data_IF_287593770292
#
_entry.id   IF_287593770292
#
_cell.length_a   1.000
_cell.length_b   1.000
_cell.length_c   1.000
_cell.angle_alpha   90.00
_cell.angle_beta   90.00
_cell.angle_gamma   90.00
#
_symmetry.space_group_name_H-M   'P 1'
#
loop_
_entity.id
_entity.type
_entity.pdbx_description
1 polymer ?
#
# COMPACT_ATOMS: atom_id res chain seq x y z
N UNK A 1 -13.93 -21.58 30.79
CA UNK A 1 -14.26 -22.67 29.56
C UNK A 1 -12.94 -22.23 28.78
N UNK A 2 -12.38 -22.97 28.53
CA UNK A 2 -10.74 -22.72 27.43
C UNK A 2 -11.84 -22.74 25.83
N UNK A 3 -11.03 -21.69 24.75
CA UNK A 3 -11.65 -20.74 23.75
C UNK A 3 -10.32 -21.56 22.47
N UNK A 4 -11.28 -22.02 21.26
CA UNK A 4 -10.05 -22.68 20.48
C UNK A 4 -10.12 -21.41 19.64
N UNK A 5 -9.39 -21.00 19.24
CA UNK A 5 -9.12 -19.73 17.84
C UNK A 5 -8.38 -20.83 16.60
N UNK A 6 -8.50 -20.72 15.47
CA UNK A 6 -7.67 -20.62 14.29
C UNK A 6 -6.81 -19.53 13.88
N UNK A 7 -6.08 -19.47 14.11
CA UNK A 7 -5.40 -18.44 13.55
C UNK A 7 -4.74 -18.13 11.99
N UNK A 8 -4.93 -17.67 10.93
CA UNK A 8 -4.52 -18.09 9.90
C UNK A 8 -3.37 -16.96 9.58
N UNK A 9 -2.32 -17.80 9.09
CA UNK A 9 -1.41 -17.44 8.77
C UNK A 9 -0.82 -17.64 7.31
N UNK A 10 -0.25 -16.74 6.51
CA UNK A 10 0.59 -17.42 5.01
C UNK A 10 2.00 -17.67 5.47
N UNK A 11 2.28 -18.65 4.01
CA UNK A 11 3.72 -19.32 4.42
C UNK A 11 4.55 -17.88 4.27
N UNK A 12 4.97 -17.00 4.14
CA UNK A 12 5.61 -16.49 4.48
C UNK A 12 5.99 -15.47 5.67
N UNK A 13 4.68 -15.43 6.05
CA UNK A 13 4.81 -14.71 7.80
C UNK A 13 5.06 -16.31 8.65
N UNK A 14 4.86 -18.07 8.12
CA UNK A 14 5.37 -18.93 8.84
C UNK A 14 6.96 -18.84 8.66
N UNK A 15 7.40 -19.02 7.55
CA UNK A 15 9.16 -18.52 7.52
C UNK A 15 9.90 -17.80 8.06
N UNK A 16 8.89 -16.80 8.54
CA UNK A 16 9.86 -15.83 9.63
C UNK A 16 9.54 -16.60 11.28
N UNK A 17 8.18 -16.59 11.32
CA UNK A 17 7.87 -17.05 12.63
C UNK A 17 8.88 -18.78 13.29
N UNK A 18 9.14 -19.43 12.08
CA UNK A 18 10.06 -20.12 11.99
C UNK A 18 11.23 -20.63 13.37
N UNK A 19 12.05 -19.17 12.52
CA UNK A 19 12.82 -18.88 13.52
C UNK A 19 12.87 -18.52 14.90
N UNK A 20 11.67 -18.43 15.20
CA UNK A 20 11.63 -18.41 17.03
C UNK A 20 11.23 -19.66 17.54
N UNK A 21 10.80 -20.78 16.51
CA UNK A 21 9.96 -22.07 17.59
C UNK A 21 11.41 -23.15 17.25
N UNK A 22 11.36 -23.72 18.62
CA UNK A 22 12.44 -24.54 18.65
C UNK A 22 12.46 -25.90 18.30
N UNK A 23 10.97 -26.35 17.70
CA UNK A 23 10.03 -27.27 16.89
C UNK A 23 9.54 -26.87 15.84
N UNK A 24 9.63 -27.51 14.73
CA UNK A 24 9.02 -27.05 13.49
C UNK A 24 7.32 -27.31 13.46
N UNK A 25 6.69 -25.64 13.57
CA UNK A 25 5.38 -26.34 13.13
C UNK A 25 4.20 -26.16 14.71
N UNK A 26 5.59 -25.87 15.71
CA UNK A 26 4.88 -25.53 17.04
C UNK A 26 4.51 -24.30 16.85
N UNK A 27 3.84 -23.40 16.16
CA UNK A 27 3.21 -22.16 16.54
C UNK A 27 2.44 -21.63 17.50
N UNK A 28 1.26 -22.40 17.43
CA UNK A 28 0.75 -22.43 18.91
C UNK A 28 1.31 -22.05 20.18
N UNK A 29 1.98 -22.65 20.50
CA UNK A 29 3.02 -22.33 21.90
C UNK A 29 3.73 -20.70 21.58
N UNK A 30 4.34 -20.75 20.28
CA UNK A 30 5.24 -19.50 20.04
C UNK A 30 4.07 -18.09 20.34
N UNK A 31 2.77 -18.97 19.65
CA UNK A 31 1.29 -17.48 19.93
C UNK A 31 0.99 -17.56 21.54
N UNK A 32 0.59 -18.16 22.07
CA UNK A 32 0.87 -18.20 23.42
C UNK A 32 2.17 -17.05 24.23
N UNK A 33 3.32 -17.54 23.86
CA UNK A 33 4.07 -16.76 24.00
C UNK A 33 4.45 -15.35 24.16
N UNK A 34 3.95 -15.21 22.97
CA UNK A 34 3.68 -13.86 22.08
C UNK A 34 2.78 -12.79 22.91
N UNK A 35 1.74 -13.63 23.01
CA UNK A 35 0.61 -13.30 23.59
C UNK A 35 0.88 -12.46 25.36
N UNK A 36 1.34 -13.56 25.84
CA UNK A 36 1.94 -13.32 27.58
C UNK A 36 2.90 -12.40 27.59
N UNK A 37 3.66 -11.99 26.78
CA UNK A 37 4.65 -10.87 26.48
C UNK A 37 4.15 -9.12 26.07
N UNK A 38 3.00 -9.52 25.16
CA UNK A 38 2.76 -8.19 24.96
C UNK A 38 1.88 -7.67 26.17
N UNK A 39 1.80 -5.72 25.71
CA UNK A 39 1.33 -4.82 26.68
C UNK A 39 0.67 -4.11 26.22
N UNK A 40 -0.42 -3.86 26.75
CA UNK A 40 -1.44 -2.97 26.39
C UNK A 40 -0.65 -1.46 25.70
N UNK A 41 -1.87 -1.42 24.50
CA UNK A 41 -1.45 0.00 23.60
C UNK A 41 -0.27 -1.07 22.49
N UNK A 42 -0.11 -2.13 22.32
CA UNK A 42 1.22 -2.50 21.74
C UNK A 42 0.14 -2.22 19.74
N UNK A 43 -0.99 -2.25 19.40
CA UNK A 43 -1.98 -2.24 18.54
C UNK A 43 -2.41 -0.77 18.22
N UNK A 44 -1.89 0.02 19.17
CA UNK A 44 -2.55 1.43 18.70
C UNK A 44 -2.30 1.86 17.43
N UNK A 45 -3.34 2.60 16.93
CA UNK A 45 -3.49 3.16 15.76
C UNK A 45 -4.15 4.55 15.66
N UNK A 46 -4.02 5.43 14.70
CA UNK A 46 -4.70 6.39 14.02
C UNK A 46 -6.09 6.32 13.41
N UNK A 47 -6.98 5.91 13.83
CA UNK A 47 -8.04 5.15 13.35
C UNK A 47 -8.59 6.43 12.22
N UNK A 48 -9.17 6.27 11.12
CA UNK A 48 -9.86 7.15 10.09
C UNK A 48 -11.21 7.14 10.42
N UNK A 49 -11.87 8.69 10.46
CA UNK A 49 -12.99 8.76 11.00
C UNK A 49 -13.63 8.15 9.29
N UNK A 50 -14.73 7.59 9.49
CA UNK A 50 -15.70 6.66 8.93
C UNK A 50 -15.73 8.01 7.48
N UNK A 51 -15.33 7.95 6.08
CA UNK A 51 -15.07 8.43 5.04
C UNK A 51 -16.69 8.87 4.51
N UNK A 52 -17.25 9.99 4.13
CA UNK A 52 -18.19 10.46 3.10
C UNK A 52 -18.41 9.57 1.97
N UNK A 53 -19.63 9.06 1.51
CA UNK A 53 -19.97 8.52 0.34
C UNK A 53 -18.93 9.31 -0.87
N UNK A 54 -18.41 8.57 -1.96
CA UNK A 54 -18.01 8.96 -2.69
C UNK A 54 -19.22 10.14 -3.98
N UNK A 55 -18.90 11.12 -4.75
CA UNK A 55 -20.20 10.97 -5.70
C UNK A 55 -20.00 10.25 -6.78
N UNK A 56 -21.76 10.08 -7.17
CA UNK A 56 -22.24 8.87 -8.52
C UNK A 56 -21.69 9.74 -9.50
N UNK A 57 -20.97 8.91 -10.31
CA UNK A 57 -20.66 9.50 -11.10
C UNK A 57 -20.45 7.95 -12.15
N UNK A 58 -20.35 7.57 -13.50
CA UNK A 58 -20.56 7.08 -14.49
C UNK A 58 -19.64 5.41 -14.46
N UNK A 59 -19.48 4.62 -13.74
CA UNK A 59 -18.27 3.65 -13.68
C UNK A 59 -18.03 3.16 -15.39
N UNK A 60 -16.64 3.24 -15.80
CA UNK A 60 -16.08 2.43 -16.90
C UNK A 60 -15.68 1.29 -16.81
N UNK A 61 -14.96 1.07 -15.55
CA UNK A 61 -14.22 0.04 -15.30
C UNK A 61 -14.36 0.06 -14.10
N UNK A 62 -14.31 -1.20 -12.82
CA UNK A 62 -13.80 -1.93 -12.23
C UNK A 62 -12.82 -3.14 -11.89
N UNK A 63 -12.08 -2.89 -11.46
CA UNK A 63 -10.46 -3.96 -10.95
C UNK A 63 -11.14 -4.35 -9.27
N UNK A 64 -10.83 -5.49 -8.95
CA UNK A 64 -10.50 -6.32 -7.86
C UNK A 64 -9.13 -6.46 -7.67
N UNK A 65 -8.09 -5.78 -6.91
CA UNK A 65 -7.21 -6.30 -6.54
C UNK A 65 -6.78 -7.68 -5.93
N UNK A 66 -6.06 -8.59 -5.90
CA UNK A 66 -5.97 -9.60 -4.90
C UNK A 66 -4.79 -9.41 -4.18
N UNK A 67 -4.31 -9.94 -3.13
CA UNK A 67 -3.37 -9.98 -2.58
C UNK A 67 -1.49 -10.61 -3.15
N UNK A 68 -1.13 -9.82 -3.46
CA UNK A 68 0.06 -9.99 -4.34
C UNK A 68 -0.04 -9.40 -5.94
N UNK A 69 -1.04 -8.98 -6.29
CA UNK A 69 -1.34 -8.61 -7.44
C UNK A 69 -1.02 -7.00 -7.80
N UNK A 70 -0.82 -6.57 -9.08
CA UNK A 70 -1.33 -5.53 -9.70
C UNK A 70 -2.16 -5.34 -10.57
N UNK A 71 -2.27 -4.23 -11.12
CA UNK A 71 -2.92 -3.88 -12.45
C UNK A 71 -2.42 -2.31 -13.18
N UNK A 72 -2.10 -2.44 -14.80
CA UNK A 72 -1.97 -1.56 -15.28
C UNK A 72 -3.59 -1.10 -15.80
N UNK A 73 -4.13 -0.04 -15.74
CA UNK A 73 -5.21 0.69 -16.12
C UNK A 73 -4.86 2.25 -16.42
N UNK A 74 -5.57 2.43 -18.00
CA UNK A 74 -5.66 3.32 -18.85
C UNK A 74 -6.34 4.22 -18.21
N UNK A 75 -6.55 5.40 -18.30
CA UNK A 75 -7.00 6.78 -17.54
C UNK A 75 -6.95 8.00 -18.66
N UNK A 76 -8.23 7.98 -19.27
CA UNK A 76 -8.02 8.89 -20.22
C UNK A 76 -8.24 10.85 -19.86
N UNK A 77 -7.39 11.98 -19.98
CA UNK A 77 -7.90 13.23 -19.75
C UNK A 77 -8.96 13.14 -19.74
N UNK A 78 -9.94 14.02 -18.17
CA UNK A 78 -11.18 14.01 -18.19
C UNK A 78 -11.42 12.82 -17.27
N UNK A 79 -11.01 11.99 -16.80
CA UNK A 79 -11.66 10.54 -16.28
C UNK A 79 -11.43 10.79 -14.49
N UNK A 80 -11.41 10.11 -13.79
CA UNK A 80 -11.58 9.89 -12.04
C UNK A 80 -10.79 8.51 -12.21
N UNK A 81 -9.77 8.18 -11.75
CA UNK A 81 -8.94 6.94 -10.67
C UNK A 81 -9.72 6.81 -8.87
N UNK A 82 -10.64 5.71 -8.47
CA UNK A 82 -10.41 5.98 -7.59
C UNK A 82 -9.83 4.47 -6.99
N UNK A 83 -9.00 4.69 -5.84
CA UNK A 83 -8.76 3.49 -5.16
C UNK A 83 -9.71 3.73 -3.86
N UNK A 84 -9.91 2.34 -3.48
CA UNK A 84 -10.81 2.27 -2.24
C UNK A 84 -10.35 1.04 -1.79
N UNK A 85 -10.50 1.11 -0.05
CA UNK A 85 -10.46 -0.14 0.83
C UNK A 85 -11.84 -1.11 0.13
N UNK A 86 -11.42 -2.12 0.76
CA UNK A 86 -12.43 -3.55 0.48
C UNK A 86 -12.44 -3.94 1.91
N UNK A 87 -11.47 -4.34 3.01
CA UNK A 87 -12.15 -4.90 4.12
C UNK A 87 -11.19 -3.57 5.11
N UNK A 88 -10.46 -2.62 4.56
CA UNK A 88 -9.67 -1.66 5.56
C UNK A 88 -8.53 -2.12 5.74
N UNK A 89 -7.57 -1.15 5.92
CA UNK A 89 -6.13 -1.37 6.92
C UNK A 89 -5.02 -2.07 5.79
N UNK A 90 -5.42 -2.18 4.37
CA UNK A 90 -4.61 -2.35 3.23
C UNK A 90 -3.98 -0.66 2.49
N UNK A 91 -2.46 -0.88 2.12
CA UNK A 91 -1.65 -0.11 1.77
C UNK A 91 -1.63 -0.27 0.10
N UNK A 92 -1.50 0.76 -0.43
CA UNK A 92 -1.32 -0.02 -1.89
C UNK A 92 -0.24 0.94 -2.42
N UNK A 93 0.63 0.37 -3.53
CA UNK A 93 1.18 1.36 -4.30
C UNK A 93 1.12 1.91 -5.69
N UNK A 94 1.42 3.41 -6.02
CA UNK A 94 0.78 3.53 -7.45
C UNK A 94 2.16 4.39 -8.16
N UNK A 95 1.87 3.77 -9.63
CA UNK A 95 2.95 4.64 -10.61
C UNK A 95 2.00 4.50 -11.66
N UNK A 96 2.50 6.03 -12.48
CA UNK A 96 1.84 6.91 -13.60
C UNK A 96 2.95 7.55 -14.43
N UNK A 97 2.19 6.59 -15.91
CA UNK A 97 3.51 6.70 -16.86
C UNK A 97 2.21 7.76 -17.56
N UNK A 98 2.56 8.73 -19.00
CA UNK A 98 1.89 9.49 -19.58
C UNK A 98 1.60 8.20 -21.19
N UNK A 99 0.64 8.03 -21.43
CA UNK A 99 0.16 7.39 -22.44
C UNK A 99 0.45 7.40 -23.88
N UNK A 100 0.66 8.40 -23.70
CA UNK A 100 1.26 9.14 -25.70
C UNK A 100 2.59 9.22 -25.24
N UNK A 101 3.80 8.87 -23.96
CA UNK A 101 4.74 9.31 -24.05
C UNK A 101 5.59 7.90 -22.45
N UNK A 102 5.77 7.15 -22.36
CA UNK A 102 6.10 6.27 -21.06
C UNK A 102 7.53 6.40 -20.61
N UNK A 103 8.23 7.71 -21.65
CA UNK A 103 9.62 8.30 -20.87
C UNK A 103 9.01 9.19 -19.86
N UNK A 104 7.50 9.93 -19.62
CA UNK A 104 7.12 11.11 -19.08
C UNK A 104 6.38 10.17 -17.99
N UNK A 105 6.89 10.10 -16.82
CA UNK A 105 6.31 9.44 -15.15
C UNK A 105 6.39 10.53 -14.48
N UNK A 106 5.55 9.75 -12.90
CA UNK A 106 5.14 10.33 -11.76
C UNK A 106 6.53 10.31 -11.27
N UNK A 107 6.58 11.65 -11.02
CA UNK A 107 8.37 12.28 -10.02
C UNK A 107 7.92 12.33 -8.57
N UNK A 108 7.98 11.33 -7.63
CA UNK A 108 7.57 10.83 -6.18
C UNK A 108 8.42 12.39 -5.50
N UNK A 109 9.45 12.28 -5.93
CA UNK A 109 10.11 13.56 -5.40
C UNK A 109 10.07 14.88 -5.31
N UNK A 110 9.31 14.93 -6.69
CA UNK A 110 8.74 16.36 -7.15
C UNK A 110 7.46 16.87 -6.59
N UNK A 111 6.40 15.73 -6.69
CA UNK A 111 5.41 15.63 -5.82
C UNK A 111 5.74 16.06 -4.18
N UNK A 112 6.57 15.24 -3.39
CA UNK A 112 7.08 15.49 -2.54
C UNK A 112 7.77 17.48 -2.03
N UNK A 113 7.86 17.27 -3.21
CA UNK A 113 8.72 19.38 -2.90
C UNK A 113 7.70 20.07 -2.71
N UNK A 114 6.72 19.95 -3.51
CA UNK A 114 5.66 20.86 -3.73
C UNK A 114 4.14 20.96 -2.60
N UNK A 115 3.95 19.55 -2.39
CA UNK A 115 3.19 19.20 -1.67
C UNK A 115 3.28 18.37 -0.12
N UNK A 116 4.75 18.38 0.01
CA UNK A 116 5.20 17.91 1.34
C UNK A 116 5.18 15.56 1.66
N UNK A 117 5.06 15.32 2.72
CA UNK A 117 5.77 14.09 2.64
C UNK A 117 4.33 13.24 2.30
N UNK A 118 3.36 13.82 2.83
CA UNK A 118 1.60 13.26 2.29
C UNK A 118 0.73 14.08 1.91
N UNK A 119 0.71 14.35 0.45
CA UNK A 119 -0.10 15.03 -0.63
C UNK A 119 -1.47 14.53 -0.41
N UNK A 120 -2.14 15.32 0.16
CA UNK A 120 -4.17 15.21 0.01
C UNK A 120 -4.78 15.82 -0.82
N UNK A 121 -5.94 16.38 -0.78
CA UNK A 121 -7.04 16.36 -1.11
C UNK A 121 -6.40 17.84 -1.59
N UNK A 122 -6.49 18.27 -2.85
CA UNK A 122 -6.15 19.65 -3.90
C UNK A 122 -4.24 19.48 -4.24
N UNK A 123 -3.65 18.28 -3.76
CA UNK A 123 -2.36 17.99 -4.51
C UNK A 123 -2.31 17.91 -6.03
N UNK A 124 -1.06 17.94 -6.63
CA UNK A 124 -1.19 17.39 -8.02
C UNK A 124 -0.07 16.60 -7.41
N UNK A 125 0.17 15.33 -8.86
CA UNK A 125 0.93 14.23 -9.00
C UNK A 125 1.93 15.04 -10.46
N UNK A 126 2.91 15.29 -10.20
CA UNK A 126 3.98 15.55 -11.17
C UNK A 126 4.60 14.78 -11.69
N UNK A 127 4.92 14.61 -12.86
CA UNK A 127 5.40 14.24 -13.82
C UNK A 127 7.35 14.66 -13.61
N UNK A 128 8.37 14.12 -13.94
CA UNK A 128 9.80 13.73 -14.18
C UNK A 128 10.59 14.92 -14.97
N UNK A 129 11.32 15.16 -14.89
CA UNK A 129 12.20 16.48 -16.12
C UNK A 129 12.13 15.19 -17.34
N UNK A 130 11.93 16.08 -18.57
CA UNK A 130 11.89 17.63 -18.64
C UNK A 130 10.36 17.98 -18.92
N UNK A 131 9.69 17.34 -18.38
CA UNK A 131 8.13 17.55 -18.36
C UNK A 131 7.79 18.70 -17.19
N UNK A 132 8.36 18.05 -15.95
CA UNK A 132 7.27 18.87 -15.23
C UNK A 132 6.44 18.91 -14.56
N UNK A 133 5.58 18.83 -15.27
CA UNK A 133 3.84 19.16 -15.23
C UNK A 133 2.92 18.38 -14.41
N UNK A 134 1.70 19.07 -13.87
CA UNK A 134 0.98 17.92 -13.78
C UNK A 134 0.29 16.63 -13.88
N UNK A 135 0.08 15.30 -13.88
CA UNK A 135 -0.06 14.40 -14.97
C UNK A 135 -1.55 14.07 -14.19
N UNK A 136 -2.19 14.08 -12.80
CA UNK A 136 -2.72 14.00 -12.22
C UNK A 136 -3.22 14.74 -11.01
N UNK A 137 -4.77 15.08 -10.30
CA UNK A 137 -5.02 15.87 -9.44
C UNK A 137 -5.89 15.11 -8.09
N UNK A 138 -5.80 15.72 -7.23
CA UNK A 138 -5.90 15.10 -5.87
C UNK A 138 -7.38 14.93 -5.57
N UNK A 139 -8.45 14.62 -6.09
CA UNK A 139 -9.94 15.32 -5.69
C UNK A 139 -10.18 15.12 -4.66
N UNK A 140 -10.11 13.68 -4.13
CA UNK A 140 -10.33 13.26 -2.19
C UNK A 140 -9.45 12.48 -2.15
N UNK A 141 -9.19 12.67 -1.09
CA UNK A 141 -8.10 11.76 -0.07
C UNK A 141 -8.74 12.02 1.11
N UNK A 142 -9.31 10.40 1.82
CA UNK A 142 -9.85 9.92 2.87
C UNK A 142 -9.38 9.35 3.89
N UNK A 143 -7.73 8.89 3.63
CA UNK A 143 -6.90 8.29 3.87
C UNK A 143 -5.80 8.82 4.24
N UNK A 144 -4.31 8.74 4.14
CA UNK A 144 -3.00 8.99 4.15
C UNK A 144 -2.37 8.49 3.01
N UNK A 145 -1.51 9.40 2.22
CA UNK A 145 -0.76 9.16 1.29
C UNK A 145 0.60 9.54 1.97
N UNK A 146 1.70 8.53 1.16
CA UNK A 146 3.07 8.97 1.82
C UNK A 146 4.10 8.71 0.49
N UNK A 147 4.57 10.35 0.44
CA UNK A 147 5.63 9.97 -0.58
C UNK A 147 7.37 9.81 -0.30
N UNK A 148 7.64 9.26 1.00
CA UNK A 148 9.00 9.44 1.90
C UNK A 148 9.35 8.19 1.31
N UNK A 149 8.75 6.91 1.75
CA UNK A 149 9.26 5.59 1.52
C UNK A 149 9.77 5.25 0.30
N UNK A 150 10.26 4.36 -0.07
CA UNK A 150 10.37 3.45 -1.36
C UNK A 150 9.60 2.51 -1.53
N UNK A 151 8.72 2.07 -2.63
CA UNK A 151 8.48 0.63 -2.93
C UNK A 151 8.90 -0.92 -2.06
N UNK A 152 8.57 -1.61 -1.69
CA UNK A 152 9.03 -2.22 -0.88
C UNK A 152 9.57 -3.58 -2.05
N UNK A 153 10.85 -3.93 -2.04
CA UNK A 153 11.75 -5.18 -2.74
C UNK A 153 12.00 -5.95 -1.99
N UNK A 154 12.74 -6.63 -3.36
CA UNK A 154 13.35 -7.82 -2.80
C UNK A 154 15.12 -7.64 -2.19
N UNK A 155 15.46 -6.27 -2.14
CA UNK A 155 16.39 -5.68 -1.32
C UNK A 155 15.92 -5.08 0.47
N UNK A 156 14.70 -4.60 0.16
CA UNK A 156 14.43 -4.53 1.67
C UNK A 156 13.97 -6.09 2.21
N UNK A 157 13.69 -6.63 1.65
CA UNK A 157 13.26 -8.04 2.51
C UNK A 157 14.47 -8.84 2.58
N UNK A 158 15.69 -9.09 1.79
CA UNK A 158 16.78 -9.24 2.26
C UNK A 158 17.41 -8.53 2.93
N UNK A 159 17.47 -7.83 3.05
CA UNK A 159 17.90 -6.76 3.68
C UNK A 159 17.62 -6.84 5.57
N UNK A 160 16.31 -6.70 5.93
CA UNK A 160 15.50 -6.09 6.74
C UNK A 160 15.02 -7.94 7.41
N UNK A 161 14.51 -8.59 6.79
CA UNK A 161 14.35 -9.75 6.94
C UNK A 161 15.13 -11.26 6.69
N UNK A 162 16.02 -11.00 6.01
CA UNK A 162 16.34 -12.04 5.36
C UNK A 162 15.92 -13.14 4.65
N UNK A 163 14.51 -12.69 3.94
CA UNK A 163 13.58 -12.88 3.00
C UNK A 163 13.80 -12.42 1.37
N UNK A 164 14.58 -13.02 0.84
CA UNK A 164 15.20 -12.87 -0.56
C UNK A 164 13.63 -13.33 -1.56
N UNK A 165 12.84 -13.90 -0.83
CA UNK A 165 11.24 -14.34 -1.91
C UNK A 165 10.51 -14.16 -0.97
N UNK A 166 10.11 -12.91 -0.80
CA UNK A 166 8.70 -12.46 -0.41
C UNK A 166 7.52 -11.49 -1.67
N UNK A 167 6.85 -11.54 -1.37
CA UNK A 167 6.10 -10.95 -2.34
C UNK A 167 6.73 -9.23 -2.18
N UNK A 168 6.40 -8.82 -3.15
CA UNK A 168 7.05 -6.83 -3.15
C UNK A 168 6.56 -6.15 -4.04
N UNK A 169 6.19 -4.90 -3.87
CA UNK A 169 5.39 -4.01 -4.93
C UNK A 169 6.69 -4.31 -5.84
N UNK A 170 7.98 -3.89 -5.59
CA UNK A 170 8.54 -3.38 -7.12
C UNK A 170 8.34 -4.58 -8.08
N UNK A 171 8.61 -5.76 -8.12
CA UNK A 171 8.29 -6.93 -8.99
C UNK A 171 6.62 -7.40 -9.12
N UNK A 172 6.01 -6.24 -8.40
CA UNK A 172 4.20 -6.34 -8.89
C UNK A 172 3.89 -5.42 -9.99
N UNK A 173 4.88 -4.21 -9.74
CA UNK A 173 4.81 -3.44 -10.51
C UNK A 173 5.52 -3.57 -11.90
N UNK A 174 6.76 -3.96 -12.16
CA UNK A 174 7.59 -4.24 -13.16
C UNK A 174 6.39 -5.57 -13.54
N UNK A 175 5.84 -6.25 -13.19
CA UNK A 175 5.21 -7.42 -13.70
C UNK A 175 3.68 -6.78 -14.42
N UNK A 176 3.20 -5.94 -13.79
CA UNK A 176 2.08 -5.16 -14.18
C UNK A 176 2.58 -4.23 -15.32
N UNK A 177 3.07 -3.42 -15.51
CA UNK A 177 3.12 -2.25 -16.42
C UNK A 177 4.15 -3.39 -17.74
N UNK A 178 5.00 -4.10 -17.91
CA UNK A 178 4.63 -5.31 -19.33
C UNK A 178 3.94 -5.40 -19.84
N UNK A 179 2.56 -5.40 -19.49
CA UNK A 179 1.65 -5.74 -20.45
C UNK A 179 1.64 -4.12 -21.35
N UNK A 180 2.21 -3.15 -21.37
CA UNK A 180 2.38 -2.14 -22.04
C UNK A 180 3.56 -1.73 -22.43
N UNK A 181 4.41 -3.02 -22.19
CA UNK A 181 5.87 -2.94 -22.95
C UNK A 181 7.03 -2.11 -22.13
N UNK A 182 6.87 -1.83 -21.14
CA UNK A 182 7.31 -1.05 -20.11
C UNK A 182 8.54 -1.98 -19.32
N UNK A 183 9.87 -1.30 -19.82
CA UNK A 183 10.83 -2.28 -19.18
C UNK A 183 11.08 -2.60 -17.62
N UNK A 184 11.94 -2.94 -17.20
CA UNK A 184 11.73 -3.64 -15.61
C UNK A 184 12.73 -2.46 -15.13
N UNK A 185 13.65 -1.55 -15.67
CA UNK A 185 14.86 -0.84 -15.71
C UNK A 185 13.79 1.26 -15.26
N UNK A 186 12.49 0.64 -15.99
CA UNK A 186 11.51 2.12 -15.94
C UNK A 186 10.54 2.19 -14.52
N UNK A 187 10.58 0.90 -13.72
CA UNK A 187 9.83 1.66 -12.54
C UNK A 187 10.61 2.61 -11.42
N UNK A 188 9.77 3.10 -11.24
CA UNK A 188 10.29 4.80 -10.19
C UNK A 188 9.62 4.33 -8.79
N UNK A 189 9.72 5.69 -8.18
CA UNK A 189 9.65 5.18 -6.82
C UNK A 189 7.90 5.52 -6.13
N UNK A 190 7.27 4.53 -5.61
CA UNK A 190 6.22 4.73 -5.81
C UNK A 190 5.14 5.76 -4.68
N UNK A 191 4.51 6.38 -5.02
CA UNK A 191 3.25 7.08 -4.69
C UNK A 191 2.38 6.17 -3.90
N UNK A 192 2.42 6.03 -2.76
CA UNK A 192 2.37 5.02 -1.12
C UNK A 192 0.32 5.48 -0.84
N UNK A 193 -0.47 4.54 -1.12
CA UNK A 193 -1.75 4.61 -0.77
C UNK A 193 -1.54 4.60 0.45
N UNK A 194 -2.34 5.02 1.23
CA UNK A 194 -3.30 4.72 2.30
C UNK A 194 -1.83 3.91 3.40
N UNK A 195 -0.79 4.27 3.09
CA UNK A 195 0.15 4.15 4.13
C UNK A 195 0.51 5.31 5.37
N UNK A 196 0.55 4.48 6.55
CA UNK A 196 0.49 5.49 7.79
C UNK A 196 2.27 5.85 8.19
N UNK A 197 2.79 6.93 7.58
CA UNK A 197 4.43 7.25 8.18
C UNK A 197 4.06 8.57 9.17
N UNK A 198 5.03 7.88 10.34
CA UNK A 198 5.61 8.88 10.56
C UNK A 198 6.91 9.54 10.94
N UNK A 199 7.32 10.75 11.63
CA UNK A 199 8.66 11.09 11.86
C UNK A 199 8.94 11.35 13.29
N UNK A 200 9.66 10.99 13.98
CA UNK A 200 10.02 11.22 15.28
C UNK A 200 11.21 12.55 15.66
N UNK A 201 10.99 12.76 16.73
CA UNK A 201 11.79 14.40 17.08
C UNK A 201 13.33 14.24 16.58
N UNK A 202 14.40 13.54 16.12
CA UNK A 202 15.15 13.27 15.15
C UNK A 202 15.15 13.39 13.66
N UNK A 203 14.01 13.28 12.95
CA UNK A 203 13.59 13.37 12.12
C UNK A 203 13.57 11.77 11.55
N UNK A 204 14.08 10.62 12.33
CA UNK A 204 13.47 8.85 11.63
C UNK A 204 12.66 9.11 11.09
N UNK A 205 12.26 8.61 9.81
CA UNK A 205 11.31 8.10 9.55
C UNK A 205 10.38 6.67 10.18
N UNK A 206 9.67 6.81 10.20
CA UNK A 206 8.17 5.41 10.76
C UNK A 206 7.51 5.08 9.99
N UNK A 207 6.74 3.69 9.96
CA UNK A 207 5.94 3.10 9.94
C UNK A 207 4.73 2.28 10.80
N UNK A 208 4.13 3.40 10.71
CA UNK A 208 2.81 2.91 12.10
C UNK A 208 1.56 2.36 11.29
N UNK A 209 0.54 1.68 12.05
CA UNK A 209 -0.40 0.98 11.66
C UNK A 209 -1.53 1.71 10.74
N UNK A 210 -2.26 0.98 9.68
CA UNK A 210 -3.11 1.31 8.74
C UNK A 210 -4.14 1.65 9.96
N UNK A 211 -4.69 2.85 9.84
CA UNK A 211 -5.89 3.36 10.61
C UNK A 211 -6.97 3.01 9.51
N UNK A 212 -7.31 3.32 8.10
CA UNK A 212 -7.64 3.00 6.83
C UNK A 212 -9.32 2.02 6.85
N UNK A 213 -10.34 2.42 6.88
CA UNK A 213 -11.67 1.87 6.97
C UNK A 213 -11.76 1.87 5.45
N UNK A 214 -13.05 0.45 5.80
CA UNK A 214 -13.54 0.04 4.61
C UNK A 214 -14.20 0.97 3.30
N UNK A 215 -14.28 2.29 4.18
CA UNK A 215 -14.99 2.93 3.56
C UNK A 215 -13.87 4.50 2.80
N UNK A 216 -12.76 4.10 3.24
CA UNK A 216 -11.94 5.14 2.70
C UNK A 216 -11.50 4.84 0.78
N UNK A 217 -10.98 5.80 0.47
CA UNK A 217 -10.87 6.05 -0.97
C UNK A 217 -9.99 7.52 -1.22
N UNK A 218 -8.97 6.90 -2.23
CA UNK A 218 -8.58 8.57 -3.08
C UNK A 218 -8.77 8.84 -4.10
N UNK A 219 -9.38 9.66 -4.92
CA UNK A 219 -9.39 10.13 -6.12
C UNK A 219 -8.58 11.00 -7.16
N UNK A 220 -8.17 10.62 -7.60
CA UNK A 220 -7.20 10.88 -8.95
C UNK A 220 -8.05 11.98 -10.01
N UNK A 221 -8.18 12.77 -10.63
CA UNK A 221 -8.50 13.19 -11.54
C UNK A 221 -7.48 13.47 -12.81
N UNK A 222 -7.18 13.03 -13.85
CA UNK A 222 -6.71 12.60 -14.85
C UNK A 222 -6.67 13.72 -15.67
N UNK A 223 -5.35 14.38 -15.63
CA UNK A 223 -5.01 15.94 -16.08
C UNK A 223 -4.52 15.75 -18.03
N UNK A 224 -4.14 14.81 -18.05
CA UNK A 224 -3.47 14.06 -19.63
C UNK A 224 -4.02 12.37 -19.73
N UNK A 225 -3.99 12.15 -20.40
CA UNK A 225 -4.33 10.60 -20.57
C UNK A 225 -2.77 9.49 -20.48
N UNK A 226 -3.03 8.69 -18.98
CA UNK A 226 -2.61 8.48 -18.16
C UNK A 226 -2.57 6.43 -17.82
N UNK A 227 -1.21 6.18 -17.91
CA UNK A 227 -1.46 4.68 -17.07
C UNK A 227 -1.46 4.53 -15.97
N UNK A 228 -2.36 4.52 -14.83
CA UNK A 228 -2.21 4.37 -13.53
C UNK A 228 -1.75 2.58 -13.54
N UNK A 229 -0.77 2.51 -12.33
CA UNK A 229 -0.20 1.36 -12.31
C UNK A 229 -0.65 1.25 -10.91
N UNK A 230 -1.53 1.01 -9.94
CA UNK A 230 -1.84 0.42 -8.48
C UNK A 230 -1.67 -1.14 -8.72
N UNK A 231 -0.90 -1.21 -7.27
CA UNK A 231 -1.02 -3.36 -6.42
C UNK A 231 -1.45 -2.94 -5.02
N UNK A 232 -1.82 -4.42 -5.00
CA UNK A 232 -1.88 -4.82 -3.35
C UNK A 232 -0.34 -4.09 -2.57
N UNK A 233 -0.03 -3.64 -1.73
CA UNK A 233 1.34 -3.68 -0.82
C UNK A 233 1.49 -5.15 -0.22
N UNK A 234 2.65 -5.52 -0.88
CA UNK A 234 2.82 -7.19 -0.19
C UNK A 234 3.56 -7.26 1.34
N UNK A 235 3.40 -5.84 2.43
CA UNK A 235 3.90 -6.33 3.38
C UNK A 235 3.11 -6.51 4.41
N UNK A 236 3.86 -7.72 5.14
CA UNK A 236 2.96 -8.40 6.07
C UNK A 236 3.67 -9.14 7.50
N UNK A 237 4.53 -8.49 7.29
CA UNK A 237 5.94 -8.33 7.88
C UNK A 237 6.14 -7.67 9.07
N UNK A 238 5.98 -6.11 7.89
CA UNK A 238 5.89 -4.79 8.86
C UNK A 238 4.63 -4.01 9.30
N UNK A 239 4.22 -3.51 10.14
CA UNK A 239 3.30 -2.38 10.79
C UNK A 239 2.18 -2.31 9.20
N UNK A 240 2.97 -2.09 7.74
CA UNK A 240 2.08 -1.26 6.80
C UNK A 240 0.63 -1.55 6.32
N UNK A 241 0.36 -3.04 6.74
CA UNK A 241 -1.20 -3.31 5.89
C UNK A 241 -0.95 -4.26 7.67
N UNK A 242 -1.42 -3.88 8.29
CA UNK A 242 -1.47 -4.30 9.49
C UNK A 242 -1.13 -6.30 10.05
N UNK A 243 0.19 -6.47 9.56
CA UNK A 243 0.36 -7.83 9.37
C UNK A 243 -0.19 -8.90 8.35
N UNK A 244 -1.06 -8.28 7.52
CA UNK A 244 -1.75 -8.80 6.77
C UNK A 244 -2.29 -8.26 4.77
N UNK A 245 -2.89 -8.54 3.99
CA UNK A 245 -3.09 -8.17 2.60
C UNK A 245 -4.23 -8.41 2.48
N UNK A 246 -4.95 -7.43 2.47
CA UNK A 246 -6.62 -7.49 2.31
C UNK A 246 -6.56 -7.15 0.94
N UNK A 247 -7.98 -7.19 -0.12
CA UNK A 247 -7.95 -6.57 -1.25
C UNK A 247 -8.19 -4.60 -1.63
N UNK A 248 -7.73 -4.07 -2.60
CA UNK A 248 -8.05 -2.74 -3.25
C UNK A 248 -9.02 -3.53 -4.12
N UNK A 249 -10.01 -2.03 -4.55
CA UNK A 249 -10.62 -1.81 -5.47
C UNK A 249 -10.31 -0.74 -6.41
N UNK A 250 -9.89 -1.09 -7.69
CA UNK A 250 -9.61 -0.09 -8.47
C UNK A 250 -10.94 0.84 -9.63
N UNK A 251 -11.15 1.62 -9.61
CA UNK A 251 -12.47 2.20 -10.46
C UNK A 251 -11.71 3.46 -11.01
N UNK A 252 -12.73 3.11 -12.02
CA UNK A 252 -12.48 4.19 -13.99
C UNK A 252 -14.31 4.65 -13.88
N UNK A 253 -13.79 6.37 -13.60
CA UNK A 253 -15.42 6.80 -13.92
C UNK A 253 -14.73 7.95 -14.60
N UNK A 254 -16.10 8.57 -15.45
CA UNK A 254 -16.03 9.80 -16.30
C UNK A 254 -16.76 10.83 -15.11
N UNK A 255 -15.69 11.63 -15.09
CA UNK A 255 -15.62 12.92 -14.08
C UNK A 255 -16.94 14.22 -14.62
N UNK A 256 -17.12 14.36 -13.57
CA UNK A 256 -17.93 15.64 -13.39
C UNK A 256 -17.69 16.50 -13.94
N UNK A 257 -18.50 17.51 -14.28
CA UNK A 257 -18.20 19.19 -14.57
C UNK A 257 -17.26 19.42 -13.30
N UNK A 258 -17.93 19.49 -12.24
CA UNK A 258 -17.28 19.85 -10.68
C UNK A 258 -16.52 19.19 -10.76
N UNK A 259 -15.41 17.87 -11.05
CA UNK A 259 -14.41 17.48 -10.54
C UNK A 259 -13.55 18.26 -11.79
N UNK A 260 -13.60 18.74 -13.29
CA UNK A 260 -12.88 19.39 -14.07
C UNK A 260 -12.61 21.18 -13.47
N UNK A 261 -13.93 21.42 -13.06
CA UNK A 261 -13.35 22.54 -12.47
C UNK A 261 -12.54 22.86 -11.18
N UNK A 262 -12.30 21.73 -10.39
CA UNK A 262 -11.88 21.37 -8.71
C UNK A 262 -10.28 21.25 -9.51
N UNK A 263 -9.93 20.75 -10.65
CA UNK A 263 -8.66 19.88 -11.15
C UNK A 263 -8.14 21.06 -12.31
N UNK A 264 -9.02 21.97 -12.51
CA UNK A 264 -8.41 23.73 -13.01
C UNK A 264 -7.84 24.31 -12.04
N UNK A 265 -8.62 24.43 -11.16
CA UNK A 265 -8.58 25.14 -9.48
C UNK A 265 -7.02 25.24 -9.37
N UNK A 266 -6.70 23.96 -8.98
CA UNK A 266 -5.60 23.24 -8.02
C UNK A 266 -4.56 24.01 -9.10
N UNK A 267 -4.63 23.34 -10.29
CA UNK A 267 -3.69 23.50 -11.37
C UNK A 267 -2.66 25.65 -11.46
N UNK A 268 -4.21 26.30 -11.21
CA UNK A 268 -3.79 27.68 -11.40
C UNK A 268 -2.72 28.21 -10.86
N UNK A 269 -2.12 27.79 -9.90
CA UNK A 269 -1.01 28.33 -9.09
C UNK A 269 0.53 28.26 -9.71
N UNK A 270 0.42 27.14 -10.47
CA UNK A 270 1.18 26.34 -11.37
C UNK A 270 1.62 26.90 -13.09
N UNK A 271 0.37 27.56 -13.14
CA UNK A 271 0.24 27.70 -14.92
C UNK A 271 1.79 28.44 -15.35
N UNK A 272 2.52 29.19 -14.73
CA UNK A 272 3.47 30.03 -15.23
C UNK A 272 5.00 29.47 -15.12
N UNK A 273 5.04 28.13 -14.18
CA UNK A 273 5.84 27.28 -13.94
C UNK A 273 6.48 26.09 -14.82
N UNK A 274 5.10 25.78 -15.60
CA UNK A 274 4.99 24.95 -16.43
C UNK A 274 5.84 25.39 -17.96
N UNK A 275 7.51 24.66 -18.08
CA UNK A 275 8.04 25.17 -18.96
C UNK A 275 8.22 24.47 -20.50
N UNK A 276 7.52 25.23 -21.51
CA UNK A 276 7.50 23.95 -22.65
C UNK A 276 9.06 23.23 -22.83
N UNK A 277 8.54 22.24 -23.07
CA UNK A 277 10.31 21.34 -23.53
C UNK A 277 10.75 22.11 -24.70
N UNK A 278 11.84 22.54 -24.34
CA UNK A 278 12.49 22.89 -25.67
C UNK A 278 13.73 22.26 -26.68
N UNK A 279 13.58 20.97 -26.25
CA UNK A 279 13.89 19.51 -27.23
C UNK A 279 13.27 19.10 -27.57
N UNK A 280 13.55 18.45 -28.86
CA UNK A 280 12.86 17.62 -29.60
C UNK A 280 13.35 15.95 -28.72
N UNK A 281 11.63 15.02 -28.36
CA UNK A 281 12.10 13.87 -28.14
C UNK A 281 11.44 12.87 -28.60
N UNK A 282 11.94 11.67 -28.68
CA UNK A 282 10.82 10.79 -29.60
C UNK A 282 9.73 10.00 -28.61
N UNK A 283 8.47 10.35 -28.85
CA UNK A 283 7.44 9.78 -28.48
C UNK A 283 7.34 8.24 -27.86
N UNK A 284 7.41 7.77 -26.82
CA UNK A 284 6.99 6.42 -26.73
C UNK A 284 5.94 6.31 -26.29
N UNK A 285 5.14 6.04 -27.42
CA UNK A 285 3.39 5.84 -26.60
C UNK A 285 2.78 4.19 -26.40
N UNK A 286 2.78 4.47 -25.16
CA UNK A 286 2.01 3.24 -24.84
C UNK A 286 1.29 2.57 -24.96
N UNK A 287 0.95 0.87 -25.48
CA UNK A 287 -0.03 0.56 -26.01
C UNK A 287 0.22 -1.25 -25.17
N UNK A 288 -1.99 -1.88 -24.55
CA UNK A 288 -1.39 -2.79 -24.32
C UNK A 288 -1.23 -3.85 -25.20
N UNK A 289 -0.41 -4.96 -24.81
CA UNK A 289 -0.54 -5.91 -25.41
C UNK A 289 -1.42 -6.64 -25.08
N UNK A 290 -2.65 -7.33 -26.23
CA UNK A 290 -3.72 -8.09 -25.57
C UNK A 290 -3.44 -9.31 -25.75
N UNK A 291 -2.69 -9.84 -25.55
CA UNK A 291 -1.86 -11.31 -25.55
C UNK A 291 -1.05 -11.33 -23.81
N UNK A 292 -0.78 -10.20 -23.62
CA UNK A 292 0.15 -10.18 -21.93
C UNK A 292 -1.14 -10.97 -20.79
N UNK A 293 -0.79 -11.80 -20.02
CA UNK A 293 -1.56 -12.04 -18.79
C UNK A 293 -0.41 -12.04 -17.84
N UNK A 294 -0.67 -11.10 -16.67
CA UNK A 294 1.16 -10.85 -15.77
C UNK A 294 0.74 -12.10 -15.06
N UNK A 295 1.94 -12.62 -14.87
CA UNK A 295 2.24 -13.90 -13.95
C UNK A 295 3.45 -13.49 -12.60
N UNK A 296 2.25 -12.60 -11.97
CA UNK A 296 2.64 -12.25 -10.51
C UNK A 296 3.89 -13.15 -10.09
N UNK A 297 4.83 -12.58 -9.22
CA UNK A 297 6.01 -13.68 -8.26
C UNK A 297 5.43 -14.24 -7.27
N UNK A 298 6.04 -15.29 -6.69
CA UNK A 298 5.66 -15.61 -5.44
C UNK A 298 4.12 -15.76 -4.91
N UNK A 299 3.55 -16.33 -6.22
CA UNK A 299 1.65 -16.59 -6.24
C UNK A 299 1.79 -17.46 -6.44
N UNK A 300 0.95 -18.45 -5.54
CA UNK A 300 -0.24 -18.16 -4.95
C UNK A 300 0.45 -18.17 -3.31
N UNK A 301 -0.24 -16.97 -2.90
CA UNK A 301 -0.20 -17.33 -1.32
C UNK A 301 -0.97 -18.08 -0.51
N UNK A 302 0.15 -19.26 -0.08
CA UNK A 302 -0.68 -20.18 0.95
C UNK A 302 -1.18 -20.31 2.10
N UNK A 303 -2.61 -20.01 2.69
CA UNK A 303 -3.19 -19.73 3.97
C UNK A 303 -2.73 -21.30 4.61
N UNK A 304 -2.39 -21.00 6.18
CA UNK A 304 -2.37 -22.16 6.99
C UNK A 304 -3.18 -21.54 8.35
N UNK A 305 -4.09 -22.78 8.40
CA UNK A 305 -4.49 -22.52 10.01
C UNK A 305 -3.66 -23.07 10.78
N UNK A 306 -3.58 -22.43 12.23
CA UNK A 306 -2.89 -22.56 13.12
C UNK A 306 -4.23 -22.62 14.61
N UNK A 307 -4.54 -23.87 15.16
CA UNK A 307 -5.16 -23.98 16.33
C UNK A 307 -4.37 -23.68 17.39
N UNK A 308 -5.07 -23.08 18.06
CA UNK A 308 -4.31 -22.23 19.44
C UNK A 308 -5.85 -22.83 20.40
N UNK A 309 -5.58 -22.91 21.68
CA UNK A 309 -6.07 -23.59 23.38
C UNK A 309 -5.78 -22.24 24.15
N UNK A 310 -6.46 -21.41 24.16
CA UNK A 310 -6.37 -19.98 24.77
C UNK A 310 -6.90 -20.74 26.40
N UNK A 311 -6.49 -20.56 27.74
CA UNK A 311 -7.07 -20.62 29.02
C UNK A 311 -8.61 -19.64 28.92
N UNK A 312 -8.73 -19.41 29.69
CA UNK A 312 -9.31 -18.40 30.85
C UNK A 312 -8.32 -16.73 31.26
N UNK A 313 -7.13 -17.49 31.31
CA UNK A 313 -6.10 -16.21 31.71
C UNK A 313 -5.86 -15.52 30.15
N UNK A 314 -5.50 -16.42 29.38
CA UNK A 314 -4.89 -15.95 28.12
C UNK A 314 -6.10 -15.21 27.27
N UNK A 315 -7.58 -15.55 27.68
CA UNK A 315 -8.22 -14.89 26.73
C UNK A 315 -8.62 -13.70 27.42
N UNK A 316 -8.61 -13.46 29.21
CA UNK A 316 -8.19 -12.42 29.77
C UNK A 316 -7.02 -10.98 29.52
N UNK A 317 -6.12 -12.06 28.93
CA UNK A 317 -4.63 -11.33 28.48
C UNK A 317 -5.29 -10.72 26.92
N UNK A 318 -5.76 -11.48 26.12
CA UNK A 318 -5.87 -10.75 24.99
C UNK A 318 -7.37 -9.78 25.04
N UNK A 319 -8.09 -10.19 26.23
CA UNK A 319 -9.31 -9.06 25.74
C UNK A 319 -8.42 -7.61 26.25
N UNK A 320 -7.70 -7.57 27.32
CA UNK A 320 -6.71 -6.83 27.88
C UNK A 320 -6.02 -6.30 27.01
N UNK A 321 -5.26 -6.60 25.80
CA UNK A 321 -4.44 -6.01 24.84
C UNK A 321 -4.27 -5.60 23.45
N UNK A 322 -5.79 -6.40 22.80
CA UNK A 322 -5.88 -6.00 21.45
C UNK A 322 -6.96 -4.90 21.21
N UNK A 323 -6.88 -3.93 19.94
CA UNK A 323 -7.58 -3.40 20.02
C UNK A 323 -8.89 -3.18 18.93
N UNK A 324 -9.86 -3.38 19.65
CA UNK A 324 -11.06 -3.24 19.30
C UNK A 324 -11.42 -2.12 17.74
N UNK A 325 -10.77 -1.44 17.92
CA UNK A 325 -11.11 -0.24 16.69
C UNK A 325 -10.58 -0.60 15.50
N UNK A 326 -9.41 -1.51 15.73
CA UNK A 326 -8.87 -2.34 14.35
C UNK A 326 -9.49 -3.16 13.57
N UNK A 327 -9.79 -4.05 14.84
CA UNK A 327 -9.92 -5.66 14.90
C UNK A 327 -11.26 -6.25 15.12
N UNK A 328 -12.22 -5.08 15.46
CA UNK A 328 -13.91 -5.16 16.10
C UNK A 328 -13.68 -6.73 16.76
N UNK A 329 -14.70 -7.71 16.23
CA UNK A 329 -14.68 -8.93 17.21
C UNK A 329 -13.89 -10.17 16.49
N UNK A 330 -12.78 -10.12 15.65
CA UNK A 330 -11.62 -10.70 15.04
C UNK A 330 -10.75 -10.63 16.03
N UNK A 331 -11.09 -11.51 16.49
CA UNK A 331 -9.79 -11.90 17.59
C UNK A 331 -8.47 -12.64 16.96
N UNK A 332 -8.88 -13.93 16.07
CA UNK A 332 -7.66 -14.44 14.88
C UNK A 332 -6.81 -13.07 14.55
N UNK A 333 -7.33 -12.08 13.61
CA UNK A 333 -6.78 -11.18 13.57
C UNK A 333 -6.02 -10.21 14.54
N UNK A 334 -6.59 -10.32 15.84
CA UNK A 334 -5.73 -9.54 16.64
C UNK A 334 -4.61 -10.28 17.11
N UNK A 335 -4.73 -11.48 17.18
CA UNK A 335 -3.86 -12.60 17.69
C UNK A 335 -2.88 -12.48 16.87
N UNK A 336 -2.92 -12.45 15.50
CA UNK A 336 -2.15 -12.49 14.30
C UNK A 336 -1.22 -11.44 14.54
N UNK A 337 -1.71 -10.31 14.35
CA UNK A 337 -0.92 -9.03 14.80
C UNK A 337 0.34 -8.59 15.75
N UNK A 338 -0.86 -9.71 17.08
CA UNK A 338 0.05 -9.61 17.98
C UNK A 338 1.74 -10.22 18.23
N UNK A 339 1.62 -11.26 17.65
CA UNK A 339 2.42 -12.54 17.09
C UNK A 339 3.13 -11.81 16.41
N UNK A 340 2.94 -11.49 15.12
CA UNK A 340 3.96 -11.04 13.97
C UNK A 340 4.43 -9.57 14.41
N UNK A 341 3.88 -8.98 15.25
CA UNK A 341 4.50 -7.75 16.04
C UNK A 341 5.92 -7.50 17.17
N UNK A 342 5.51 -9.06 17.87
CA UNK A 342 6.26 -9.45 18.55
C UNK A 342 7.87 -9.87 18.13
N UNK A 343 7.43 -10.65 16.30
CA UNK A 343 8.55 -11.13 15.99
C UNK A 343 9.15 -10.27 15.03
N UNK A 344 8.65 -9.26 14.46
CA UNK A 344 9.14 -8.32 13.96
C UNK A 344 9.73 -7.38 14.99
N UNK A 345 9.17 -6.86 16.29
CA UNK A 345 10.22 -6.42 17.38
C UNK A 345 11.38 -7.24 17.79
N UNK A 346 11.62 -8.57 17.82
CA UNK A 346 12.86 -9.55 17.95
C UNK A 346 13.46 -9.50 16.85
N UNK A 347 12.94 -9.73 15.54
CA UNK A 347 13.65 -9.33 14.44
C UNK A 347 14.93 -7.90 14.10
N UNK A 348 14.20 -7.18 14.65
CA UNK A 348 14.75 -5.56 14.86
C UNK A 348 15.65 -5.50 15.93
N UNK A 349 15.47 -5.75 17.35
CA UNK A 349 16.59 -6.08 18.15
C UNK A 349 18.08 -6.72 17.86
N UNK A 350 18.08 -7.59 16.44
CA UNK A 350 18.73 -8.68 15.75
C UNK A 350 19.95 -8.09 15.12
N UNK A 351 19.55 -6.83 14.48
CA UNK A 351 19.65 -5.96 13.42
C UNK A 351 20.65 -4.34 13.83
N UNK A 352 21.50 -4.14 14.48
CA UNK A 352 22.10 -3.08 15.44
C UNK A 352 22.13 -2.15 14.51
N UNK A 353 21.75 -1.27 14.45
CA UNK A 353 21.63 0.19 13.43
C UNK A 353 20.87 0.79 12.89
N UNK A 354 19.15 0.11 12.82
CA UNK A 354 18.61 -0.01 12.05
C UNK A 354 17.41 0.14 12.99
N UNK A 355 15.79 0.84 13.31
CA UNK A 355 15.08 0.79 13.99
C UNK A 355 14.21 0.92 12.96
N UNK A 356 12.63 -0.05 12.77
CA UNK A 356 11.73 0.28 11.89
C UNK A 356 10.75 1.22 13.83
N UNK A 357 11.31 2.30 13.66
CA UNK A 357 9.78 2.77 14.64
C UNK A 357 8.86 2.97 13.96
#
# INVERSE_FOLDING_TARGET
MDRVLSVPFNHQQLALLDRYTAVPGAYSTLILQALAEAQPGCQQAQLSSPAPPPPKRRQLAQHLLEPGTGIAVEVKAGQVLRIAQVEGGQCGDLNVYNLQNGQEHLHVGRTRHLHGPHPTTGDLLWSCAPWERPLMAILQNTGVCDTTFASCSTLGYSHFYNMPQHINCQQMQIEAQRAYGIGPWQEHDSFNLFMYTVSDSEGNPGIDRNGAGPSDYIEFYALTDVLAIPNVCGDDLGKTSNFWQNHLSVIVEEALPEDRQRAEDFTKPYQNSVVPVPYQMKEVPLRRDPDYTPHFPHLPLRIHQVEVVLSEQDQQKLDAVHNPGLYGDDLCAALRDIVMDWADAKNNASLPGYSHH
#
